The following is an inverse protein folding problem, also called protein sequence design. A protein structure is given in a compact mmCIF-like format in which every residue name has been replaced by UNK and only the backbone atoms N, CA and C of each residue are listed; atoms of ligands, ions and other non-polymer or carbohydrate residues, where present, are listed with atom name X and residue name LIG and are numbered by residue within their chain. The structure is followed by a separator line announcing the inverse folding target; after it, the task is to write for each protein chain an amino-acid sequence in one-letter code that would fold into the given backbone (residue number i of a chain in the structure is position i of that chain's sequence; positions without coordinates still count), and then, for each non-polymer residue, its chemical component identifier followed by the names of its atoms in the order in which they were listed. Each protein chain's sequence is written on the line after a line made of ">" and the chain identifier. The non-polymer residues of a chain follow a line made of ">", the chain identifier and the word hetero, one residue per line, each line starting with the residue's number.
data_IF_911338843656
#
_entry.id   IF_911338843656
#
_cell.length_a   1.000
_cell.length_b   1.000
_cell.length_c   1.000
_cell.angle_alpha   90.00
_cell.angle_beta   90.00
_cell.angle_gamma   90.00
#
_symmetry.space_group_name_H-M   'P 1'
#
loop_
_entity.id
_entity.type
_entity.pdbx_description
1 polymer ?
#
# COMPACT_ATOMS: atom_id res chain seq x y z
N UNK A 1 8.46 5.91 -29.50
CA UNK A 1 9.20 4.96 -28.18
C UNK A 1 9.14 3.39 -28.66
N UNK A 2 10.27 3.01 -28.17
CA UNK A 2 10.47 1.37 -28.70
C UNK A 2 9.24 0.78 -28.34
N UNK A 3 8.98 1.08 -27.21
CA UNK A 3 7.62 -0.03 -26.91
C UNK A 3 6.12 0.21 -27.55
N UNK A 4 6.02 1.18 -28.21
CA UNK A 4 5.36 1.48 -29.71
C UNK A 4 5.68 0.23 -30.70
N UNK A 5 6.53 0.45 -31.05
CA UNK A 5 6.93 -0.20 -32.04
C UNK A 5 7.09 -2.02 -32.02
N UNK A 6 6.60 -2.64 -30.37
CA UNK A 6 6.39 -3.65 -30.06
C UNK A 6 4.64 -4.02 -29.74
N UNK A 7 3.76 -2.93 -30.37
CA UNK A 7 2.52 -3.67 -30.40
C UNK A 7 2.07 -3.51 -28.85
N UNK A 8 2.61 -3.68 -27.93
CA UNK A 8 2.44 -2.91 -26.31
C UNK A 8 1.60 -1.21 -26.34
N UNK A 9 -0.08 -1.32 -25.88
CA UNK A 9 -0.72 -0.31 -25.07
C UNK A 9 0.33 0.29 -23.57
N UNK A 10 -0.15 1.27 -23.50
CA UNK A 10 0.79 1.62 -22.08
C UNK A 10 0.41 0.97 -20.88
N UNK A 11 -0.80 1.10 -21.30
CA UNK A 11 -2.12 0.44 -19.99
C UNK A 11 -1.32 -1.17 -19.45
N UNK A 12 -1.46 -1.53 -21.06
CA UNK A 12 -0.63 -3.44 -20.63
C UNK A 12 0.45 -3.21 -19.86
N UNK A 13 1.09 -2.29 -20.22
CA UNK A 13 2.50 -1.74 -19.71
C UNK A 13 2.57 -1.74 -18.41
N UNK A 14 1.71 -1.01 -17.79
CA UNK A 14 1.26 -0.36 -16.50
C UNK A 14 1.18 -1.80 -15.49
N UNK A 15 -0.03 -2.86 -16.12
CA UNK A 15 -0.60 -3.72 -15.79
C UNK A 15 0.58 -4.98 -15.71
N UNK A 16 0.95 -5.09 -16.33
CA UNK A 16 2.65 -6.05 -16.88
C UNK A 16 3.32 -5.43 -15.91
N UNK A 17 3.45 -4.68 -15.15
CA UNK A 17 4.77 -3.95 -14.03
C UNK A 17 3.97 -4.10 -13.01
N UNK A 18 3.22 -3.65 -12.56
CA UNK A 18 2.16 -4.12 -11.06
C UNK A 18 2.54 -5.50 -11.05
N UNK A 19 2.04 -6.07 -11.91
CA UNK A 19 1.98 -7.80 -11.76
C UNK A 19 3.51 -8.49 -11.69
N UNK A 20 4.64 -7.90 -12.45
CA UNK A 20 6.10 -8.37 -11.76
C UNK A 20 6.50 -7.78 -10.94
N UNK A 21 6.04 -6.33 -10.16
CA UNK A 21 6.80 -6.23 -8.92
C UNK A 21 5.64 -6.99 -7.71
N UNK A 22 4.54 -7.31 -8.02
CA UNK A 22 3.99 -8.25 -7.15
C UNK A 22 4.65 -9.11 -6.53
N UNK A 23 5.40 -10.12 -6.70
CA UNK A 23 6.23 -11.06 -6.03
C UNK A 23 7.02 -10.88 -5.84
N UNK A 24 7.60 -9.50 -5.81
CA UNK A 24 8.70 -8.36 -4.88
C UNK A 24 8.27 -7.97 -3.61
N UNK A 25 7.04 -7.35 -4.24
CA UNK A 25 6.61 -6.71 -3.20
C UNK A 25 6.41 -7.77 -1.41
N UNK A 26 5.52 -8.34 -1.64
CA UNK A 26 5.07 -9.73 -0.74
C UNK A 26 6.03 -10.08 -0.47
N UNK A 27 7.21 -10.44 -0.82
CA UNK A 27 7.95 -11.32 0.23
C UNK A 27 8.78 -10.33 0.82
N UNK A 28 9.33 -9.08 0.16
CA UNK A 28 9.57 -8.13 1.15
C UNK A 28 9.20 -7.55 2.21
N UNK A 29 8.05 -7.55 2.02
CA UNK A 29 7.05 -7.17 3.49
C UNK A 29 6.61 -7.70 4.27
N UNK A 30 6.52 -9.29 4.17
CA UNK A 30 7.16 -10.59 4.70
C UNK A 30 8.29 -10.82 5.55
N UNK A 31 9.23 -10.04 4.97
CA UNK A 31 10.52 -10.15 5.69
C UNK A 31 10.85 -9.02 6.63
N UNK A 32 10.26 -8.10 6.14
CA UNK A 32 9.87 -6.57 6.77
C UNK A 32 9.54 -6.55 8.49
N UNK A 33 8.21 -7.69 8.35
CA UNK A 33 7.70 -8.00 9.69
C UNK A 33 8.10 -8.79 10.52
N UNK A 34 8.68 -9.84 9.87
CA UNK A 34 9.61 -10.87 10.81
C UNK A 34 10.96 -10.38 11.14
N UNK A 35 11.65 -9.24 10.45
CA UNK A 35 12.44 -8.40 11.06
C UNK A 35 12.37 -7.41 12.22
N UNK A 36 10.93 -7.11 12.40
CA UNK A 36 10.55 -6.03 13.42
C UNK A 36 10.46 -6.92 14.12
N UNK A 37 9.49 -8.08 14.37
CA UNK A 37 9.66 -8.97 15.61
C UNK A 37 10.80 -9.82 15.99
N UNK A 38 11.52 -9.52 15.14
CA UNK A 38 13.16 -10.38 15.79
C UNK A 38 14.06 -9.26 16.36
N UNK A 39 13.76 -7.85 15.62
CA UNK A 39 14.47 -6.86 16.06
C UNK A 39 13.69 -6.85 17.86
N UNK A 40 12.87 -6.34 17.97
CA UNK A 40 11.47 -6.05 19.44
C UNK A 40 12.20 -7.35 20.17
N UNK A 41 12.41 -8.78 19.89
CA UNK A 41 13.02 -9.70 20.91
C UNK A 41 14.29 -9.43 21.28
N UNK A 42 15.16 -8.90 20.11
CA UNK A 42 16.54 -8.38 20.67
C UNK A 42 16.36 -7.39 21.25
N UNK A 43 15.88 -6.16 21.19
CA UNK A 43 15.84 -5.13 22.03
C UNK A 43 15.32 -5.26 23.63
N UNK A 44 14.56 -6.59 24.06
CA UNK A 44 14.27 -6.78 25.00
C UNK A 44 12.35 -6.41 25.35
N UNK A 45 11.87 -6.33 24.07
CA UNK A 45 10.34 -6.83 24.11
C UNK A 45 9.50 -8.11 24.92
N UNK A 46 9.54 -7.97 26.15
CA UNK A 46 9.00 -9.22 26.02
C UNK A 46 7.15 -9.15 26.23
N UNK A 47 6.30 -8.36 25.83
CA UNK A 47 5.28 -8.38 25.53
C UNK A 47 4.72 -9.62 24.63
N UNK A 48 3.80 -10.81 24.86
CA UNK A 48 3.21 -11.55 24.00
C UNK A 48 2.86 -11.20 22.51
N UNK A 49 3.95 -11.92 21.35
CA UNK A 49 3.14 -11.78 20.05
C UNK A 49 1.72 -12.36 19.93
N UNK A 50 0.64 -11.57 19.56
CA UNK A 50 -0.53 -12.39 18.69
C UNK A 50 -0.08 -12.86 17.28
N UNK A 51 -0.05 -13.92 17.46
CA UNK A 51 0.15 -13.91 15.66
C UNK A 51 -1.06 -14.43 14.84
N UNK A 52 -2.61 -14.41 15.42
CA UNK A 52 -3.11 -13.70 14.40
C UNK A 52 -3.17 -12.33 13.89
N UNK A 53 -3.58 -11.48 14.88
CA UNK A 53 -3.45 -9.98 14.46
C UNK A 53 -2.34 -9.32 13.60
N UNK A 54 -1.08 -10.35 13.96
CA UNK A 54 0.01 -9.96 13.11
C UNK A 54 0.09 -10.54 11.87
N UNK A 55 -0.34 -11.62 11.35
CA UNK A 55 -0.30 -12.06 10.06
C UNK A 55 -1.35 -11.54 9.63
N UNK A 56 -2.64 -11.34 10.00
CA UNK A 56 -4.07 -10.36 9.33
C UNK A 56 -2.90 -9.01 8.84
N UNK A 57 -2.42 -8.09 9.85
CA UNK A 57 -2.02 -6.81 9.34
C UNK A 57 -0.57 -7.04 8.50
N UNK A 58 -0.03 -8.28 8.51
CA UNK A 58 0.82 -8.26 7.23
C UNK A 58 0.28 -8.56 6.09
N UNK A 59 -0.66 -9.17 6.10
CA UNK A 59 -1.41 -9.67 4.72
C UNK A 59 -2.28 -8.27 4.20
N UNK A 60 -2.59 -7.18 5.05
CA UNK A 60 -3.72 -6.14 4.64
C UNK A 60 -2.49 -5.25 4.09
N UNK A 61 -1.07 -5.13 4.65
CA UNK A 61 -0.18 -4.24 4.37
C UNK A 61 0.45 -4.84 3.45
N UNK A 62 0.47 -5.84 2.59
CA UNK A 62 0.99 -6.15 1.39
C UNK A 62 -0.22 -6.10 0.72
N UNK A 63 -1.94 -6.24 1.06
CA UNK A 63 -2.70 -5.32 -0.10
C UNK A 63 -2.79 -4.06 -0.35
N UNK A 64 -2.31 -3.36 0.91
CA UNK A 64 -2.17 -1.49 0.61
C UNK A 64 -1.09 -1.24 0.13
N UNK A 65 0.02 -2.25 0.18
CA UNK A 65 1.41 -1.58 -0.80
C UNK A 65 0.86 -2.21 -2.19
N UNK A 66 0.42 -3.13 -2.66
CA UNK A 66 0.11 -3.67 -4.02
C UNK A 66 -0.94 -2.24 -4.58
N UNK A 67 -1.75 -2.16 -3.99
CA UNK A 67 -2.79 -0.60 -4.21
C UNK A 67 -1.73 0.29 -4.71
N UNK A 68 -0.84 1.05 -3.66
CA UNK A 68 -0.24 2.30 -3.98
C UNK A 68 0.79 2.23 -4.56
N UNK A 69 1.45 0.48 -5.11
CA UNK A 69 2.41 0.75 -6.09
C UNK A 69 1.65 0.69 -7.55
N UNK A 70 0.14 0.20 -7.60
CA UNK A 70 -0.64 -0.02 -9.21
C UNK A 70 -0.74 1.68 -9.14
N UNK A 71 -1.23 2.44 -7.99
CA UNK A 71 -1.56 4.02 -8.39
C UNK A 71 -0.08 4.49 -8.65
N UNK A 72 0.91 4.60 -8.34
CA UNK A 72 2.47 4.90 -8.56
C UNK A 72 2.56 4.60 -9.76
N UNK A 73 2.66 3.62 -10.32
CA UNK A 73 2.81 2.81 -11.38
C UNK A 73 2.21 3.40 -12.29
N UNK A 74 0.61 3.87 -12.28
CA UNK A 74 0.18 4.74 -13.23
C UNK A 74 0.23 6.63 -13.16
N UNK A 75 0.96 6.44 -12.06
CA UNK A 75 1.27 7.98 -11.70
C UNK A 75 2.84 8.44 -12.70
N UNK A 76 3.30 7.39 -12.88
CA UNK A 76 4.50 7.44 -13.63
C UNK A 76 4.26 7.33 -14.93
N UNK A 77 3.43 6.23 -15.02
CA UNK A 77 2.57 6.49 -16.94
C UNK A 77 2.53 7.52 -17.50
N UNK A 78 1.83 8.45 -16.53
CA UNK A 78 0.71 10.05 -17.06
C UNK A 78 1.38 11.27 -16.77
N UNK A 79 2.94 10.82 -16.02
CA UNK A 79 3.73 12.47 -15.56
C UNK A 79 4.97 11.77 -16.59
N UNK A 80 5.71 12.90 -17.28
CA UNK A 80 6.99 12.36 -17.40
C UNK A 80 7.99 12.97 -16.65
N UNK A 81 7.64 13.94 -15.75
CA UNK A 81 8.27 14.32 -14.74
C UNK A 81 8.60 13.38 -13.50
N UNK A 82 9.33 12.70 -13.40
CA UNK A 82 9.30 11.44 -12.37
C UNK A 82 9.53 12.44 -10.91
N UNK A 83 9.87 13.87 -10.75
CA UNK A 83 9.92 13.75 -9.44
C UNK A 83 8.26 14.20 -8.89
N UNK A 84 7.45 14.55 -9.60
CA UNK A 84 6.31 14.23 -9.61
C UNK A 84 5.81 13.20 -8.76
N UNK A 85 6.29 12.14 -9.11
CA UNK A 85 5.96 10.72 -8.56
C UNK A 85 6.97 10.71 -6.98
N UNK A 86 8.10 10.79 -7.20
CA UNK A 86 8.73 11.22 -5.80
C UNK A 86 8.19 11.84 -4.75
N UNK A 87 7.52 12.81 -5.07
CA UNK A 87 6.96 14.39 -3.97
C UNK A 87 5.74 13.53 -3.75
N UNK A 88 5.07 12.95 -4.52
CA UNK A 88 3.55 12.27 -4.16
C UNK A 88 3.94 11.51 -3.33
N UNK A 89 4.88 10.05 -3.39
CA UNK A 89 5.35 9.18 -2.74
C UNK A 89 6.06 9.62 -0.92
N UNK A 90 7.04 10.46 -0.90
CA UNK A 90 7.24 11.72 0.21
C UNK A 90 6.17 11.96 0.38
N UNK A 91 5.34 13.13 0.56
CA UNK A 91 4.11 13.59 1.04
C UNK A 91 2.79 12.59 1.32
N UNK A 92 2.96 11.29 0.39
CA UNK A 92 2.41 10.48 0.93
C UNK A 92 2.93 9.66 2.42
N UNK A 93 4.31 9.42 2.17
CA UNK A 93 4.89 8.76 3.56
C UNK A 93 4.40 9.44 4.67
N UNK A 94 4.61 10.74 4.76
CA UNK A 94 4.25 11.60 6.14
C UNK A 94 3.02 11.33 6.11
N UNK A 95 1.36 12.24 5.39
CA UNK A 95 0.33 11.47 5.55
C UNK A 95 0.09 10.46 6.23
N UNK A 96 0.96 9.45 5.60
CA UNK A 96 0.51 7.51 6.60
C UNK A 96 0.93 7.90 8.07
N UNK A 97 2.26 8.39 8.49
CA UNK A 97 2.98 8.75 9.80
C UNK A 97 1.77 9.89 10.17
N UNK A 98 1.46 10.65 10.17
CA UNK A 98 0.29 11.48 10.67
C UNK A 98 -1.21 10.76 10.90
N UNK A 99 -1.39 10.45 10.20
CA UNK A 99 -2.73 9.77 10.44
C UNK A 99 -3.02 8.38 11.60
N UNK A 100 -1.89 7.96 11.92
CA UNK A 100 -1.78 7.39 13.08
C UNK A 100 -2.57 8.43 14.78
N UNK A 101 -2.10 9.50 13.89
CA UNK A 101 -2.64 10.59 14.92
C UNK A 101 -3.80 10.71 15.26
N UNK A 102 -4.24 10.77 13.92
CA UNK A 102 -5.49 11.20 13.19
C UNK A 102 -7.26 10.33 13.80
N UNK A 103 -8.17 10.96 14.01
CA UNK A 103 -9.08 10.01 14.09
C UNK A 103 -9.50 9.33 12.78
N UNK A 104 -10.11 8.00 12.95
CA UNK A 104 -10.29 6.71 12.42
C UNK A 104 -10.90 7.56 10.72
N UNK A 105 -11.90 8.15 11.31
CA UNK A 105 -12.47 8.75 10.11
C UNK A 105 -11.82 9.44 9.14
N UNK A 106 -10.87 9.99 9.89
CA UNK A 106 -10.23 11.11 8.69
C UNK A 106 -9.14 10.17 7.85
N UNK A 107 -8.28 9.45 8.55
CA UNK A 107 -7.69 8.10 8.11
C UNK A 107 -7.98 7.61 6.62
N UNK A 108 -9.41 7.23 7.21
CA UNK A 108 -10.37 6.22 6.27
C UNK A 108 -10.42 7.41 4.76
N UNK A 109 -10.55 8.71 4.93
CA UNK A 109 -10.76 9.10 3.74
C UNK A 109 -9.43 9.50 2.65
N UNK A 110 -8.44 8.65 3.68
CA UNK A 110 -6.97 9.32 2.61
C UNK A 110 -6.00 8.03 2.17
N UNK A 111 -6.30 7.59 1.02
CA UNK A 111 -5.68 6.30 0.58
C UNK A 111 -4.29 6.21 1.65
N UNK A 112 -3.20 7.09 2.06
CA UNK A 112 -2.25 6.62 2.65
C UNK A 112 -2.70 6.38 4.06
N UNK A 113 -3.75 7.34 4.46
CA UNK A 113 -4.54 6.89 5.57
C UNK A 113 -4.70 5.30 6.05
N UNK A 114 -4.69 4.19 5.34
CA UNK A 114 -4.89 3.28 5.11
C UNK A 114 -3.59 2.18 6.16
N UNK A 115 -2.88 2.44 5.86
CA UNK A 115 -1.28 2.30 6.89
C UNK A 115 -1.64 2.47 8.36
N UNK A 116 -2.38 3.65 8.54
CA UNK A 116 -2.86 3.64 9.91
C UNK A 116 -3.96 2.91 10.64
N UNK A 117 -4.95 2.83 9.75
CA UNK A 117 -6.20 2.46 9.95
C UNK A 117 -6.17 1.14 9.67
N UNK A 118 -5.30 0.05 8.85
CA UNK A 118 -4.79 -1.63 9.45
C UNK A 118 -4.35 -1.86 10.79
N UNK A 119 -3.51 -0.82 10.81
CA UNK A 119 -2.66 -0.56 12.36
C UNK A 119 -3.42 -1.60 13.62
N UNK A 120 -2.79 -3.27 13.82
CA UNK A 120 -3.42 -4.04 14.63
C UNK A 120 -3.47 -3.85 16.16
N UNK A 121 -2.45 -2.95 16.40
CA UNK A 121 -2.19 -2.26 17.95
C UNK A 121 -2.23 -0.85 18.28
N UNK A 122 -3.02 -0.83 19.48
CA UNK A 122 -3.48 0.97 19.89
C UNK A 122 -3.03 1.06 21.39
N UNK A 123 -2.06 2.14 21.26
CA UNK A 123 -1.99 2.65 22.89
C UNK A 123 -2.94 3.28 23.41
N UNK A 124 -3.52 2.82 24.58
CA UNK A 124 -4.20 3.01 25.54
C UNK A 124 -3.22 3.68 27.13
N UNK A 125 -3.19 4.72 27.46
CA UNK A 125 -2.21 5.36 28.27
C UNK A 125 -1.23 4.35 28.46
N UNK A 126 -0.95 3.58 29.04
CA UNK A 126 0.67 2.84 29.26
C UNK A 126 0.45 1.23 28.60
N UNK A 127 -1.39 0.74 28.45
CA UNK A 127 -1.10 -0.65 27.82
C UNK A 127 -1.51 -0.54 26.78
N UNK A 128 -0.71 -1.51 25.89
CA UNK A 128 -0.40 -1.90 24.57
C UNK A 128 -1.76 -2.91 24.17
N UNK A 129 -3.11 -2.34 23.02
CA UNK A 129 -4.10 -3.65 23.05
C UNK A 129 -4.03 -3.82 21.13
N UNK A 130 -4.44 -4.94 20.98
CA UNK A 130 -4.33 -5.39 19.74
C UNK A 130 -6.15 -5.29 19.61
N UNK A 131 -6.20 -4.87 18.62
CA UNK A 131 -7.29 -3.82 17.54
C UNK A 131 -7.50 -4.77 16.38
N UNK A 132 -8.82 -5.58 16.37
CA UNK A 132 -9.21 -5.74 14.99
C UNK A 132 -9.24 -4.81 13.89
N UNK A 133 -8.61 -4.94 12.62
CA UNK A 133 -8.86 -4.20 11.49
C UNK A 133 -10.05 -3.93 10.88
N UNK A 134 -10.68 -2.41 10.74
CA UNK A 134 -12.15 -2.76 9.59
C UNK A 134 -11.82 -3.13 8.49
N UNK A 135 -12.05 -4.47 8.11
CA UNK A 135 -11.88 -4.96 7.06
C UNK A 135 -13.51 -4.96 5.87
N UNK A 136 -13.92 -4.33 6.42
CA UNK A 136 -15.16 -3.99 5.86
C UNK A 136 -14.36 -2.67 4.73
N UNK A 137 -13.44 -1.54 5.50
CA UNK A 137 -13.27 -0.50 4.74
C UNK A 137 -11.49 -0.78 4.37
N UNK A 138 -11.52 -1.66 4.68
CA UNK A 138 -10.40 -2.04 3.39
C UNK A 138 -10.02 -2.84 2.41
N UNK A 139 -11.58 -3.28 2.07
CA UNK A 139 -12.15 -4.23 0.94
C UNK A 139 -12.26 -3.22 0.32
N UNK A 140 -13.50 -2.51 0.66
CA UNK A 140 -13.76 -1.49 -0.07
C UNK A 140 -12.63 -0.35 -0.58
N UNK A 141 -11.95 0.10 -0.08
CA UNK A 141 -10.33 0.78 -0.73
C UNK A 141 -9.75 -0.14 -1.15
N UNK A 142 -9.78 -1.38 -1.24
CA UNK A 142 -8.96 -2.43 -2.31
C UNK A 142 -9.88 -2.46 -3.33
N UNK A 143 -11.40 -2.26 -3.41
CA UNK A 143 -11.82 -2.50 -4.80
C UNK A 143 -11.84 -1.31 -5.26
N UNK A 144 -12.53 -0.50 -4.41
CA UNK A 144 -11.80 0.96 -5.47
C UNK A 144 -10.55 1.15 -6.04
N UNK A 145 -9.61 1.19 -5.59
CA UNK A 145 -8.00 1.00 -5.94
C UNK A 145 -7.83 0.14 -7.32
N UNK A 146 -8.89 -1.40 -6.98
CA UNK A 146 -8.44 -2.18 -8.62
C UNK A 146 -9.57 -1.23 -9.62
N UNK A 147 -10.73 -0.94 -9.15
CA UNK A 147 -11.96 -0.80 -10.25
C UNK A 147 -10.93 1.05 -10.98
N UNK A 148 -10.71 1.82 -9.96
CA UNK A 148 -9.62 3.18 -10.76
C UNK A 148 -8.63 2.51 -11.49
N UNK A 149 -7.76 1.94 -11.17
CA UNK A 149 -6.39 1.39 -11.84
C UNK A 149 -6.62 0.82 -13.01
N UNK A 150 -7.76 -0.22 -13.27
CA UNK A 150 -8.44 -0.81 -14.21
C UNK A 150 -9.12 -0.03 -14.96
N UNK A 151 -9.80 1.07 -14.63
CA UNK A 151 -10.45 2.12 -15.81
C UNK A 151 -9.40 3.06 -16.58
N UNK A 152 -8.24 3.42 -15.33
CA UNK A 152 -7.32 4.24 -15.80
C UNK A 152 -6.40 3.80 -16.31
N UNK A 153 -5.97 2.53 -16.83
CA UNK A 153 -5.40 1.98 -17.55
C UNK A 153 -5.94 1.56 -18.88
N UNK A 154 -7.30 0.99 -19.22
CA UNK A 154 -7.87 1.20 -20.30
C UNK A 154 -8.52 2.37 -20.75
N UNK A 155 -8.05 3.56 -20.10
CA UNK A 155 -8.21 5.07 -20.85
C UNK A 155 -6.67 4.91 -21.83
N UNK A 156 -5.99 4.87 -20.81
CA UNK A 156 -4.49 4.96 -21.86
C UNK A 156 -4.41 3.96 -22.78
N UNK A 157 -4.99 3.37 -22.85
CA UNK A 157 -5.30 2.00 -24.02
C UNK A 157 -5.91 2.42 -25.35
N UNK A 158 -6.66 3.37 -24.64
CA UNK A 158 -7.44 3.88 -26.46
C UNK A 158 -7.04 5.19 -26.15
N UNK A 159 -6.27 6.13 -25.98
CA UNK A 159 -5.51 7.43 -26.07
C UNK A 159 -4.49 7.35 -27.29
N UNK A 160 -3.58 6.18 -27.62
CA UNK A 160 -2.62 5.76 -28.26
C UNK A 160 -3.19 4.47 -29.37
N UNK A 161 -4.35 4.92 -29.57
CA UNK A 161 -5.36 3.80 -30.85
C UNK A 161 -5.60 4.76 -31.83
#
# INVERSE_FOLDING_TARGET
>A
TLFATAGRTPGALCRAKVAALSPVIAPAVACQSLALIGWARLAGVTVPLDAGPWTLYTAELIAVDLAMCAFHVWLAAVRENQLIGVGVGLLGSFTAVYMLLAPSWVARLVPWGYYATICCVQQHETDVQYTAPPLGWVAAFLALAAVLFTVATRRLDRIER
#
